data_IF_004588904027
#
_entry.id   IF_004588904027
#
_cell.length_a   1.000
_cell.length_b   1.000
_cell.length_c   1.000
_cell.angle_alpha   90.00
_cell.angle_beta   90.00
_cell.angle_gamma   90.00
#
_symmetry.space_group_name_H-M   'P 1'
#
loop_
_entity.id
_entity.type
_entity.pdbx_description
1 polymer ?
#
# COMPACT_ATOMS: atom_id res chain seq x y z
N UNK A 1 -25.03 86.52 -27.66
CA UNK A 1 -25.67 85.73 -26.04
C UNK A 1 -26.53 84.14 -26.33
N UNK A 2 -25.99 83.53 -26.75
CA UNK A 2 -26.27 82.03 -26.79
C UNK A 2 -26.33 81.13 -25.80
N UNK A 3 -27.63 80.55 -25.64
CA UNK A 3 -27.63 79.87 -24.56
C UNK A 3 -27.41 78.34 -24.77
N UNK A 4 -26.87 77.54 -24.75
CA UNK A 4 -25.97 76.03 -24.61
C UNK A 4 -27.31 75.22 -24.02
N UNK A 5 -28.33 74.32 -24.47
CA UNK A 5 -28.77 73.56 -23.59
C UNK A 5 -28.00 72.30 -23.41
N UNK A 6 -27.66 71.32 -22.69
CA UNK A 6 -27.27 70.72 -22.59
C UNK A 6 -28.47 69.25 -22.31
N UNK A 7 -28.32 68.07 -23.28
CA UNK A 7 -29.22 66.98 -23.59
C UNK A 7 -28.95 66.27 -22.19
N UNK A 8 -29.84 65.87 -21.33
CA UNK A 8 -29.09 64.86 -20.53
C UNK A 8 -29.88 63.53 -21.44
N UNK A 9 -28.54 62.82 -21.26
CA UNK A 9 -29.24 61.14 -22.41
C UNK A 9 -29.22 60.15 -20.92
N UNK A 10 -30.71 59.62 -21.06
CA UNK A 10 -31.05 58.49 -20.04
C UNK A 10 -30.31 57.25 -20.30
N UNK A 11 -29.31 56.85 -19.39
CA UNK A 11 -28.80 55.66 -20.02
C UNK A 11 -29.47 54.62 -18.99
N UNK A 12 -30.05 53.12 -19.89
CA UNK A 12 -30.88 52.36 -19.72
C UNK A 12 -29.98 51.29 -19.06
N UNK A 13 -30.02 51.17 -17.52
CA UNK A 13 -29.15 49.96 -17.31
C UNK A 13 -29.96 49.03 -17.57
N UNK A 14 -29.05 47.95 -18.78
CA UNK A 14 -29.58 46.54 -18.61
C UNK A 14 -29.01 45.40 -17.56
N UNK A 15 -29.78 45.15 -16.45
CA UNK A 15 -30.07 44.06 -15.65
C UNK A 15 -29.95 43.05 -16.22
N UNK A 16 -28.33 41.98 -16.27
CA UNK A 16 -28.15 40.74 -17.46
C UNK A 16 -28.43 40.13 -16.12
N UNK A 17 -29.62 39.28 -16.04
CA UNK A 17 -29.81 38.18 -15.49
C UNK A 17 -28.78 36.96 -15.51
N UNK A 18 -27.97 36.55 -14.69
CA UNK A 18 -26.93 35.82 -14.34
C UNK A 18 -28.16 34.41 -14.09
N UNK A 19 -27.91 33.69 -15.50
CA UNK A 19 -28.23 32.18 -15.67
C UNK A 19 -27.57 31.59 -14.88
N UNK A 20 -27.36 31.06 -13.25
CA UNK A 20 -26.76 30.08 -12.63
C UNK A 20 -26.98 28.59 -13.57
N UNK A 21 -26.20 28.33 -14.09
CA UNK A 21 -25.90 26.78 -14.83
C UNK A 21 -25.51 26.09 -13.60
N UNK A 22 -26.38 25.03 -13.55
CA UNK A 22 -26.45 23.73 -12.98
C UNK A 22 -25.20 22.99 -12.99
N UNK A 23 -24.46 23.34 -12.21
CA UNK A 23 -23.27 22.62 -12.08
C UNK A 23 -23.83 21.01 -11.61
N UNK A 24 -24.07 19.99 -13.07
CA UNK A 24 -24.65 19.23 -12.77
C UNK A 24 -23.36 18.34 -11.93
N UNK A 25 -23.11 17.76 -10.64
CA UNK A 25 -22.92 17.06 -9.98
C UNK A 25 -22.76 15.62 -10.39
N UNK A 26 -21.45 15.06 -11.43
CA UNK A 26 -21.79 13.87 -11.68
C UNK A 26 -21.69 13.25 -10.58
N UNK A 27 -22.62 12.46 -10.30
CA UNK A 27 -23.28 10.72 -9.44
C UNK A 27 -22.51 10.19 -10.01
N UNK A 28 -20.82 9.93 -10.26
CA UNK A 28 -20.43 9.14 -10.97
C UNK A 28 -20.37 7.81 -10.26
N UNK A 29 -21.23 7.30 -8.59
CA UNK A 29 -21.09 6.49 -8.19
C UNK A 29 -22.04 6.76 -7.25
N UNK A 30 -23.52 5.90 -6.76
CA UNK A 30 -24.46 5.77 -6.06
C UNK A 30 -25.88 5.72 -6.67
N UNK A 31 -26.14 4.65 -7.94
CA UNK A 31 -27.51 4.22 -7.78
C UNK A 31 -27.88 3.78 -6.11
N UNK A 32 -28.91 3.66 -6.12
CA UNK A 32 -29.82 3.21 -4.87
C UNK A 32 -29.44 1.70 -4.45
N UNK A 33 -28.81 0.72 -5.50
CA UNK A 33 -28.43 -0.79 -5.55
C UNK A 33 -27.19 -0.86 -5.68
N UNK A 34 -26.26 0.20 -5.50
CA UNK A 34 -24.63 -0.23 -5.46
C UNK A 34 -24.27 -1.26 -4.04
N UNK A 35 -23.96 -2.50 -4.93
CA UNK A 35 -23.50 -3.24 -3.38
C UNK A 35 -22.12 -2.86 -3.14
N UNK A 36 -22.32 -2.93 -1.62
CA UNK A 36 -21.16 -2.34 -0.74
C UNK A 36 -20.01 -3.49 -1.42
N UNK A 37 -18.54 -3.04 -1.14
CA UNK A 37 -17.93 -4.24 -1.89
C UNK A 37 -17.30 -4.48 -0.49
N UNK A 38 -17.30 -6.22 -0.58
CA UNK A 38 -16.75 -6.99 0.55
C UNK A 38 -15.52 -6.13 1.18
N UNK A 39 -15.10 -6.20 2.42
CA UNK A 39 -13.78 -5.62 3.38
C UNK A 39 -12.72 -6.87 2.55
N UNK A 40 -13.30 -7.75 3.13
CA UNK A 40 -12.43 -8.91 1.82
C UNK A 40 -11.69 -8.60 0.59
N UNK A 41 -12.99 -8.46 -0.42
CA UNK A 41 -12.39 -8.05 -1.83
C UNK A 41 -11.26 -6.65 -1.79
N UNK A 42 -11.26 -6.12 -0.71
CA UNK A 42 -10.36 -4.44 -1.25
C UNK A 42 -9.69 -5.04 -0.58
N UNK A 43 -9.13 -6.03 0.68
CA UNK A 43 -7.98 -6.35 0.77
C UNK A 43 -7.11 -7.43 -0.16
N UNK A 44 -8.15 -7.76 -0.62
CA UNK A 44 -7.14 -9.08 -1.90
C UNK A 44 -7.08 -8.06 -2.97
N UNK A 45 -7.85 -6.91 -3.39
CA UNK A 45 -7.47 -5.84 -4.34
C UNK A 45 -5.82 -5.29 -4.25
N UNK A 46 -6.01 -4.54 -2.93
CA UNK A 46 -4.93 -3.89 -2.43
C UNK A 46 -3.50 -4.98 -2.53
N UNK A 47 -3.84 -6.06 -1.67
CA UNK A 47 -2.60 -7.04 -1.77
C UNK A 47 -2.15 -7.21 -3.39
N UNK A 48 -3.22 -7.58 -4.21
CA UNK A 48 -2.93 -8.06 -6.01
C UNK A 48 -1.84 -6.73 -6.45
N UNK A 49 -2.17 -5.20 -6.19
CA UNK A 49 -1.44 -4.17 -6.49
C UNK A 49 -0.28 -4.17 -5.69
N UNK A 50 -0.44 -4.28 -4.65
CA UNK A 50 1.00 -4.52 -3.81
C UNK A 50 1.99 -5.26 -4.02
N UNK A 51 1.71 -6.76 -4.25
CA UNK A 51 2.52 -7.65 -4.42
C UNK A 51 3.18 -7.85 -6.19
N UNK A 52 2.40 -7.12 -6.92
CA UNK A 52 2.57 -7.03 -8.26
C UNK A 52 3.52 -5.96 -8.35
N UNK A 53 3.66 -4.78 -7.56
CA UNK A 53 4.47 -3.73 -7.55
C UNK A 53 5.88 -4.43 -7.01
N UNK A 54 5.75 -4.58 -5.67
CA UNK A 54 6.77 -5.32 -5.36
C UNK A 54 7.79 -6.83 -6.15
N UNK A 55 7.09 -6.97 -6.79
CA UNK A 55 7.34 -8.34 -7.84
C UNK A 55 7.98 -7.49 -8.69
N UNK A 56 7.83 -6.62 -9.38
CA UNK A 56 8.34 -5.86 -10.42
C UNK A 56 9.64 -4.85 -9.91
N UNK A 57 9.97 -4.60 -8.92
CA UNK A 57 10.58 -4.22 -8.05
C UNK A 57 12.15 -4.69 -7.87
N UNK A 58 11.41 -5.76 -7.29
CA UNK A 58 12.32 -6.99 -7.31
C UNK A 58 13.07 -7.51 -8.07
N UNK A 59 12.33 -7.89 -9.80
CA UNK A 59 12.48 -8.60 -10.57
C UNK A 59 13.13 -7.38 -11.88
N UNK A 60 12.34 -6.18 -11.77
CA UNK A 60 12.88 -5.64 -13.31
C UNK A 60 13.98 -4.37 -12.75
N UNK A 61 14.27 -4.03 -11.49
CA UNK A 61 15.21 -3.32 -10.55
C UNK A 61 16.37 -4.03 -10.10
N UNK A 62 16.22 -4.54 -9.00
CA UNK A 62 16.90 -5.37 -8.25
C UNK A 62 17.65 -6.43 -8.87
N UNK A 63 16.69 -7.47 -9.06
CA UNK A 63 17.33 -8.53 -9.90
C UNK A 63 18.43 -8.55 -11.01
N UNK A 64 18.00 -7.53 -11.70
CA UNK A 64 18.28 -6.91 -13.24
C UNK A 64 19.69 -6.09 -12.92
N UNK A 65 19.62 -5.15 -12.22
CA UNK A 65 20.32 -4.21 -11.48
C UNK A 65 21.83 -4.82 -11.05
N UNK A 66 21.44 -5.58 -9.54
CA UNK A 66 22.51 -6.51 -9.33
C UNK A 66 23.14 -7.77 -9.84
N UNK A 67 22.07 -8.45 -10.91
CA UNK A 67 22.63 -9.81 -11.03
C UNK A 67 22.82 -9.83 -12.17
N UNK A 68 22.22 -9.20 -12.82
CA UNK A 68 22.22 -9.96 -14.42
C UNK A 68 23.04 -8.78 -14.85
N UNK A 69 22.94 -7.19 -14.88
CA UNK A 69 24.19 -6.11 -15.19
C UNK A 69 24.90 -5.76 -14.14
N UNK A 70 24.46 -6.28 -13.06
CA UNK A 70 26.07 -6.00 -12.10
C UNK A 70 26.48 -4.42 -11.70
N UNK A 71 26.04 -3.71 -11.77
CA UNK A 71 25.77 -1.86 -11.87
C UNK A 71 25.65 -1.38 -10.62
N UNK A 72 25.15 -1.96 -9.78
CA UNK A 72 24.85 -1.29 -8.51
C UNK A 72 24.12 -2.94 -7.47
N UNK A 73 24.28 -2.74 -6.28
CA UNK A 73 23.81 -4.05 -5.15
C UNK A 73 22.79 -3.33 -4.24
N UNK A 74 21.49 -4.08 -3.70
CA UNK A 74 21.06 -3.63 -2.93
C UNK A 74 21.11 -3.78 -1.96
N UNK A 75 21.39 -3.28 -0.28
CA UNK A 75 22.02 -3.04 0.83
C UNK A 75 20.62 -2.42 1.65
N UNK A 76 20.78 -3.39 3.00
CA UNK A 76 20.13 -2.79 3.92
C UNK A 76 20.46 -1.59 4.52
N UNK A 77 21.72 -1.03 4.60
CA UNK A 77 22.07 -0.01 4.41
C UNK A 77 22.41 1.36 3.45
N UNK A 78 21.21 1.11 2.13
CA UNK A 78 21.61 1.80 1.02
C UNK A 78 21.58 3.29 1.19
N UNK A 79 20.96 3.91 2.19
CA UNK A 79 21.12 5.49 2.84
C UNK A 79 22.91 5.70 2.69
N UNK A 80 23.64 4.99 3.23
CA UNK A 80 25.07 4.86 3.89
C UNK A 80 26.24 4.73 2.77
N UNK A 81 25.46 3.96 1.34
CA UNK A 81 26.27 3.33 0.39
C UNK A 81 25.36 3.89 -0.84
N UNK A 82 26.24 3.56 -1.90
CA UNK A 82 25.53 3.44 -3.16
C UNK A 82 25.09 2.59 -3.55
N UNK A 83 23.76 2.06 -3.00
CA UNK A 83 23.35 0.87 -3.31
C UNK A 83 21.61 0.81 -3.23
N UNK A 84 20.66 0.24 -3.76
CA UNK A 84 19.55 0.23 -4.12
C UNK A 84 18.52 -0.13 -2.36
N UNK A 85 17.54 0.29 -1.82
CA UNK A 85 16.78 -0.38 -1.06
C UNK A 85 16.75 -1.30 -1.41
N UNK A 86 16.28 -2.55 -0.18
CA UNK A 86 15.46 -4.03 0.10
C UNK A 86 14.55 -3.87 -0.52
N UNK A 87 14.11 -4.65 -1.43
CA UNK A 87 12.64 -4.90 -1.56
C UNK A 87 11.65 -4.88 -0.48
N UNK A 88 11.96 -5.21 0.90
CA UNK A 88 11.40 -5.71 2.00
C UNK A 88 11.29 -3.63 2.58
N UNK A 89 12.38 -2.98 1.96
CA UNK A 89 12.71 -1.88 2.49
C UNK A 89 11.41 -0.85 1.81
N UNK A 90 11.79 -0.86 0.64
CA UNK A 90 11.19 -0.51 -0.47
C UNK A 90 9.21 -0.43 0.28
N UNK A 91 9.01 -1.73 0.19
CA UNK A 91 7.32 -2.25 1.09
C UNK A 91 7.40 -1.18 1.93
N UNK A 92 7.82 -1.11 3.17
CA UNK A 92 7.80 -0.14 4.07
C UNK A 92 8.13 0.85 3.97
N UNK A 93 8.82 1.64 3.06
CA UNK A 93 8.53 2.77 2.96
C UNK A 93 7.50 3.37 2.48
N UNK A 94 6.88 2.54 1.20
CA UNK A 94 5.24 2.07 0.88
C UNK A 94 4.00 2.42 1.82
N UNK A 95 4.94 1.86 2.80
CA UNK A 95 3.34 1.66 3.78
C UNK A 95 3.39 3.13 4.56
N UNK A 96 4.56 3.63 5.35
CA UNK A 96 4.85 4.53 5.51
C UNK A 96 4.32 5.98 5.16
N UNK A 97 4.58 6.34 3.64
CA UNK A 97 3.56 7.19 2.88
C UNK A 97 2.11 7.18 2.60
N UNK A 98 1.82 5.02 2.87
CA UNK A 98 0.13 5.47 2.81
C UNK A 98 -0.44 5.87 4.39
N UNK A 99 0.02 5.32 5.24
CA UNK A 99 -0.16 5.88 6.68
C UNK A 99 -0.08 7.65 7.16
N UNK A 100 0.84 8.51 6.24
CA UNK A 100 0.83 9.70 5.99
C UNK A 100 0.03 10.37 5.07
N UNK A 101 -0.79 9.22 4.66
CA UNK A 101 -2.13 9.90 3.40
C UNK A 101 -3.66 9.48 3.58
N UNK A 102 -3.62 8.63 4.39
CA UNK A 102 -5.04 7.73 4.73
C UNK A 102 -4.99 6.94 6.08
N UNK A 103 -6.03 7.04 6.82
CA UNK A 103 -6.23 5.93 8.08
C UNK A 103 -7.46 4.87 7.80
N UNK A 104 -7.71 5.04 6.01
CA UNK A 104 -8.69 4.30 5.92
C UNK A 104 -7.95 2.86 5.76
N UNK A 105 -6.55 2.33 5.58
CA UNK A 105 -6.27 1.09 5.55
C UNK A 105 -4.54 1.41 6.16
N UNK A 106 -4.32 0.67 6.35
CA UNK A 106 -2.31 0.44 6.60
C UNK A 106 -2.20 -1.29 6.24
N UNK A 107 -1.14 -1.08 6.34
CA UNK A 107 -0.25 -2.34 5.69
C UNK A 107 1.34 -2.57 6.26
N UNK A 108 1.75 -3.71 6.56
CA UNK A 108 2.66 -4.19 6.60
C UNK A 108 3.58 -5.28 6.15
N UNK A 109 4.37 -5.71 6.09
CA UNK A 109 5.37 -6.99 5.78
C UNK A 109 6.09 -7.37 7.54
N UNK A 110 5.39 -8.15 7.72
CA UNK A 110 5.71 -9.11 8.73
C UNK A 110 6.79 -10.86 8.80
N UNK A 111 7.18 -11.14 9.62
CA UNK A 111 7.72 -12.74 9.41
C UNK A 111 7.81 -12.94 10.52
N UNK A 112 7.48 -14.66 11.39
CA UNK A 112 7.76 -15.36 12.01
C UNK A 112 9.41 -15.49 12.56
N UNK A 113 9.81 -15.26 11.42
CA UNK A 113 11.41 -15.60 11.56
C UNK A 113 11.96 -13.97 10.77
N UNK A 114 12.15 -12.86 11.84
CA UNK A 114 12.32 -11.68 11.00
C UNK A 114 14.02 -11.68 11.03
N UNK A 115 14.49 -10.96 10.21
CA UNK A 115 15.58 -10.17 10.12
C UNK A 115 15.66 -8.90 10.90
N UNK A 116 15.14 -8.21 10.45
CA UNK A 116 14.90 -7.22 11.21
C UNK A 116 13.78 -7.44 12.57
N UNK A 117 14.23 -7.32 13.34
CA UNK A 117 12.94 -7.85 14.89
C UNK A 117 11.96 -6.71 14.78
N UNK A 118 12.27 -5.88 14.36
CA UNK A 118 10.92 -4.50 14.23
C UNK A 118 9.72 -5.14 13.17
N UNK A 119 10.21 -6.26 12.56
CA UNK A 119 8.89 -6.49 11.60
C UNK A 119 8.69 -8.12 12.11
N UNK A 120 8.73 -8.34 13.37
CA UNK A 120 8.16 -9.51 14.03
C UNK A 120 6.87 -9.12 14.46
N UNK A 121 5.92 -9.75 14.25
CA UNK A 121 4.16 -9.89 15.03
C UNK A 121 3.96 -9.09 16.21
N UNK A 122 3.23 -8.35 16.15
CA UNK A 122 3.28 -7.50 17.56
C UNK A 122 1.89 -7.98 18.27
N UNK A 123 0.75 -8.92 17.50
CA UNK A 123 -0.60 -8.93 18.12
C UNK A 123 -0.87 -10.45 17.78
N UNK A 124 -1.43 -10.74 18.31
CA UNK A 124 -2.24 -12.57 18.15
C UNK A 124 -2.36 -12.56 17.03
N UNK A 125 -3.44 -11.80 16.41
CA UNK A 125 -3.86 -11.96 14.84
C UNK A 125 -3.40 -12.31 14.07
N UNK A 126 -2.02 -11.19 14.13
CA UNK A 126 -0.32 -10.62 13.32
C UNK A 126 -0.11 -12.77 13.01
N UNK A 127 0.36 -12.54 14.65
CA UNK A 127 1.09 -14.19 15.08
C UNK A 127 0.17 -15.47 14.13
N UNK A 128 -1.13 -15.62 14.08
CA UNK A 128 -1.91 -16.58 14.27
C UNK A 128 -1.84 -16.72 12.23
N UNK A 129 -2.11 -15.25 11.73
CA UNK A 129 -1.99 -15.36 10.69
C UNK A 129 -1.18 -15.74 9.52
N UNK A 130 0.31 -15.34 10.18
CA UNK A 130 1.08 -15.43 9.62
C UNK A 130 1.80 -16.91 10.39
N UNK A 131 1.30 -17.62 10.90
CA UNK A 131 1.40 -19.29 11.08
C UNK A 131 0.49 -19.69 9.97
N UNK A 132 -0.53 -19.21 10.11
CA UNK A 132 -1.74 -20.13 8.91
C UNK A 132 -1.32 -20.33 7.41
N UNK A 133 -0.71 -18.95 7.51
CA UNK A 133 -0.29 -19.20 6.10
C UNK A 133 0.95 -19.78 5.69
N UNK A 134 2.27 -20.15 6.66
CA UNK A 134 3.33 -20.73 6.51
C UNK A 134 2.80 -22.01 6.40
N UNK A 135 1.83 -22.41 6.93
CA UNK A 135 1.15 -23.69 7.47
C UNK A 135 -0.25 -24.44 6.10
N UNK A 136 -0.19 -23.70 5.54
CA UNK A 136 -1.37 -23.55 4.24
C UNK A 136 -0.76 -22.89 3.17
N UNK A 137 -0.26 -23.31 2.29
CA UNK A 137 0.44 -22.63 1.36
C UNK A 137 -0.62 -22.22 0.22
N UNK A 138 -1.01 -20.90 -0.50
CA UNK A 138 -1.66 -20.84 -1.45
C UNK A 138 -2.99 -20.05 -0.83
N UNK A 139 -3.10 -20.29 0.69
CA UNK A 139 -4.31 -19.88 1.16
C UNK A 139 -4.32 -18.38 2.17
N UNK A 140 -5.43 -17.55 1.86
CA UNK A 140 -5.03 -16.06 3.03
C UNK A 140 -5.78 -16.69 4.16
N UNK A 141 -5.17 -16.02 5.14
CA UNK A 141 -5.78 -15.69 6.44
C UNK A 141 -6.45 -14.36 6.74
N UNK A 142 -7.67 -14.26 7.37
CA UNK A 142 -8.45 -13.26 7.43
C UNK A 142 -9.48 -13.43 8.84
N UNK A 143 -9.44 -11.75 9.58
CA UNK A 143 -10.14 -12.38 10.60
C UNK A 143 -10.29 -10.78 11.71
N UNK A 144 -11.09 -10.42 12.70
CA UNK A 144 -11.36 -9.45 13.26
C UNK A 144 -10.59 -9.39 14.48
N UNK A 145 -9.78 -8.02 14.68
CA UNK A 145 -9.64 -7.82 16.23
C UNK A 145 -9.18 -6.43 16.28
N UNK A 146 -8.97 -6.01 17.68
CA UNK A 146 -9.99 -4.88 18.17
C UNK A 146 -8.79 -4.36 18.80
N UNK A 147 -8.01 -3.20 18.46
CA UNK A 147 -6.57 -2.65 18.93
C UNK A 147 -7.10 -1.42 18.73
N UNK A 148 -6.61 -0.38 20.53
CA UNK A 148 -7.02 0.75 20.96
C UNK A 148 -7.97 1.55 21.17
N UNK A 149 -8.97 0.49 21.08
CA UNK A 149 -10.65 0.13 21.06
C UNK A 149 -11.53 -0.11 19.95
N UNK A 150 -10.53 0.28 18.45
CA UNK A 150 -11.19 0.24 17.55
C UNK A 150 -11.15 -1.17 16.88
N UNK A 151 -12.13 -1.30 16.09
CA UNK A 151 -12.50 -2.83 15.63
C UNK A 151 -12.01 -2.72 13.95
N UNK A 152 -10.78 -3.96 13.53
CA UNK A 152 -10.09 -3.74 12.10
C UNK A 152 -10.65 -5.14 11.65
N UNK A 153 -10.80 -5.25 10.24
CA UNK A 153 -10.62 -6.38 9.51
C UNK A 153 -9.10 -6.31 9.01
N UNK A 154 -8.78 -7.95 9.68
CA UNK A 154 -7.01 -8.10 9.36
C UNK A 154 -6.81 -8.80 7.71
N UNK A 155 -6.36 -8.98 7.17
CA UNK A 155 -5.78 -9.92 6.19
C UNK A 155 -4.31 -10.23 6.10
N UNK A 156 -3.88 -11.59 6.24
CA UNK A 156 -2.26 -11.56 6.01
C UNK A 156 -2.63 -12.68 4.44
N UNK A 157 -1.47 -12.37 3.94
CA UNK A 157 -1.33 -12.72 2.57
C UNK A 157 0.01 -13.43 2.73
N UNK A 158 0.60 -14.55 2.05
CA UNK A 158 1.72 -15.30 2.46
C UNK A 158 2.86 -14.41 1.30
N UNK A 159 3.90 -14.27 1.75
CA UNK A 159 5.02 -13.34 1.40
C UNK A 159 6.18 -14.11 0.94
N UNK A 160 6.39 -14.93 -0.06
CA UNK A 160 7.05 -16.10 -0.53
C UNK A 160 8.10 -15.88 -1.10
N UNK A 161 9.80 -16.67 -1.02
CA UNK A 161 10.68 -16.41 -1.62
C UNK A 161 10.80 -16.61 -3.27
N UNK A 162 10.29 -15.65 -3.79
CA UNK A 162 10.05 -15.81 -5.60
C UNK A 162 11.77 -15.74 -6.27
N UNK A 163 12.54 -15.43 -5.45
CA UNK A 163 14.27 -15.74 -6.10
C UNK A 163 14.92 -16.39 -5.53
N UNK A 164 16.35 -16.96 -6.09
CA UNK A 164 17.43 -16.93 -5.07
C UNK A 164 17.87 -16.66 -4.23
N UNK A 165 18.27 -14.75 -4.76
CA UNK A 165 18.36 -13.77 -4.12
C UNK A 165 17.91 -13.79 -2.45
N UNK A 166 16.69 -14.32 -2.56
CA UNK A 166 16.11 -14.12 -1.11
C UNK A 166 16.45 -15.03 -0.15
N UNK A 167 16.26 -16.39 -1.04
CA UNK A 167 17.33 -17.35 -0.03
C UNK A 167 18.26 -17.44 0.48
N UNK A 168 19.41 -16.92 -0.71
CA UNK A 168 20.88 -16.97 -0.01
C UNK A 168 20.79 -15.80 1.50
N UNK A 169 20.31 -14.25 0.79
CA UNK A 169 19.97 -13.21 1.76
C UNK A 169 19.76 -14.32 2.96
N UNK A 170 18.34 -14.65 3.13
CA UNK A 170 18.28 -15.11 4.37
C UNK A 170 19.08 -15.65 5.47
N UNK A 171 18.82 -17.11 4.47
CA UNK A 171 19.51 -18.35 5.03
C UNK A 171 21.21 -17.67 4.86
N UNK A 172 21.56 -16.88 5.19
CA UNK A 172 23.34 -15.78 5.22
C UNK A 172 23.29 -14.90 6.03
N UNK A 173 22.29 -14.22 6.44
CA UNK A 173 22.62 -13.07 7.39
C UNK A 173 22.73 -13.67 8.88
N UNK A 174 23.42 -12.62 9.53
CA UNK A 174 23.69 -13.10 10.96
C UNK A 174 22.25 -12.67 11.57
N UNK A 175 21.42 -12.06 11.28
CA UNK A 175 20.40 -11.66 12.31
C UNK A 175 19.80 -12.84 12.24
N UNK A 176 19.36 -13.65 11.43
CA UNK A 176 18.67 -14.79 10.56
C UNK A 176 18.63 -15.78 11.60
N UNK A 177 16.97 -15.97 12.23
CA UNK A 177 16.57 -16.90 13.08
C UNK A 177 16.07 -18.01 12.56
N UNK A 178 16.20 -18.10 10.98
CA UNK A 178 16.35 -19.30 10.21
C UNK A 178 16.83 -19.40 9.07
N UNK A 179 17.57 -19.99 8.98
CA UNK A 179 18.94 -20.24 7.68
C UNK A 179 18.37 -22.01 6.22
N UNK A 180 17.41 -22.35 6.53
CA UNK A 180 17.22 -23.45 5.94
C UNK A 180 15.76 -22.87 4.75
N UNK A 181 15.76 -21.72 4.47
CA UNK A 181 14.69 -21.76 3.70
C UNK A 181 14.77 -21.97 2.18
N UNK A 182 13.95 -22.48 1.27
CA UNK A 182 14.21 -22.49 0.22
C UNK A 182 13.49 -21.88 -1.00
N UNK A 183 13.55 -21.84 -1.80
CA UNK A 183 12.48 -20.97 -3.43
C UNK A 183 11.15 -22.06 -2.83
N UNK A 184 10.46 -20.38 -3.13
CA UNK A 184 8.84 -21.19 -2.62
C UNK A 184 8.18 -21.00 -1.36
N UNK A 185 9.40 -21.00 -0.60
CA UNK A 185 8.58 -20.90 0.70
C UNK A 185 8.05 -19.95 1.43
N UNK A 186 7.84 -20.17 2.38
CA UNK A 186 6.62 -18.52 2.77
C UNK A 186 7.66 -18.06 3.98
N UNK A 187 8.24 -16.89 3.69
CA UNK A 187 9.28 -16.29 4.57
C UNK A 187 8.70 -15.26 5.33
N UNK A 188 7.29 -15.06 5.32
CA UNK A 188 6.79 -13.77 5.86
C UNK A 188 5.35 -13.73 5.90
N UNK A 189 4.48 -12.44 5.81
CA UNK A 189 3.18 -12.15 5.30
C UNK A 189 3.31 -10.58 5.29
N UNK A 190 2.27 -10.29 4.30
CA UNK A 190 2.04 -8.89 3.81
C UNK A 190 0.55 -9.22 4.70
N UNK A 191 0.81 -8.09 6.16
CA UNK A 191 -0.60 -7.90 6.82
C UNK A 191 -1.48 -6.46 6.39
N UNK A 192 -2.74 -6.36 5.85
CA UNK A 192 -3.48 -5.31 5.40
C UNK A 192 -4.39 -5.53 6.81
N UNK A 193 -4.60 -4.03 7.23
CA UNK A 193 -5.88 -3.73 8.19
C UNK A 193 -6.84 -2.65 7.34
N UNK A 194 -8.15 -3.02 7.81
CA UNK A 194 -8.97 -1.85 7.34
C UNK A 194 -10.30 -1.74 8.58
N UNK A 195 -10.02 -0.60 9.20
CA UNK A 195 -11.03 -0.19 10.11
C UNK A 195 -12.32 -0.46 10.11
N UNK A 196 -13.00 -1.28 11.13
CA UNK A 196 -14.30 -1.38 10.31
C UNK A 196 -15.47 -1.17 11.65
N UNK A 197 -16.36 -0.50 11.39
CA UNK A 197 -16.88 0.65 12.70
C UNK A 197 -18.13 -0.32 13.07
#
# INVERSE_FOLDING_TARGET
>A
MSSNVIKLGTAALLLGTLAAIPVARAQWFGGKDAKAVPVQDVTDMLHAVMAADRAVYTQRVVNRLQNEEKVITADEHFGDKKALPLPAQMFRFGAEKVAESTTKFSYSLLSLWPVNRQNAPRTAMEKEGLKFVAENSGKNFYGEETLGGKKYFTAVYADVAVSPACVSCHNGHPDSPRTDFKLKDVMGGVVIRVPTN
#
